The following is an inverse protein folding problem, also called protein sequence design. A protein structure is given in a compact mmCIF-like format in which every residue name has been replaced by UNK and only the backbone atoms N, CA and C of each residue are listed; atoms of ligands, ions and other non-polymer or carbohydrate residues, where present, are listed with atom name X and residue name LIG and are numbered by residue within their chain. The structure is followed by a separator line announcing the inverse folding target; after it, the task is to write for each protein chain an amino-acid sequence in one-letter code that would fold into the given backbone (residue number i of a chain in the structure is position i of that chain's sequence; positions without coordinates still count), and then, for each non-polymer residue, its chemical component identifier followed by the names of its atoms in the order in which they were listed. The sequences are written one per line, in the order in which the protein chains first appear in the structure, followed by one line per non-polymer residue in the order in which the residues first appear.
data_IF_380220819402
#
_entry.id   IF_380220819402
#
_cell.length_a   1.000
_cell.length_b   1.000
_cell.length_c   1.000
_cell.angle_alpha   90.00
_cell.angle_beta   90.00
_cell.angle_gamma   90.00
#
_symmetry.space_group_name_H-M   'P 1'
#
loop_
_entity.id
_entity.type
_entity.pdbx_description
1 polymer ?
#
# COMPACT_ATOMS: atom_id res chain seq x y z
N UNK A 1 0.45 -57.53 4.84
CA UNK A 1 0.85 -56.00 4.83
C UNK A 1 -0.10 -55.09 4.43
N UNK A 2 -0.65 -54.37 5.48
CA UNK A 2 -1.70 -53.39 4.74
C UNK A 2 -1.25 -52.12 4.12
N UNK A 3 -1.80 -51.76 2.98
CA UNK A 3 -1.88 -51.03 2.36
C UNK A 3 -1.06 -49.58 2.46
N UNK A 4 -0.45 -48.63 1.50
CA UNK A 4 -0.04 -47.48 2.02
C UNK A 4 -1.44 -46.35 1.56
N UNK A 5 -1.97 -46.25 2.81
CA UNK A 5 -3.46 -44.97 2.55
C UNK A 5 -2.54 -44.13 1.87
N UNK A 6 -2.90 -44.04 0.66
CA UNK A 6 -2.81 -42.60 -0.42
C UNK A 6 -3.41 -41.32 0.16
N UNK A 7 -2.97 -40.92 1.23
CA UNK A 7 -3.47 -39.60 2.24
C UNK A 7 -3.58 -38.79 1.27
N UNK A 8 -4.51 -38.54 0.49
CA UNK A 8 -4.99 -36.91 -0.37
C UNK A 8 -4.53 -35.88 -0.02
N UNK A 9 -3.75 -34.98 -1.03
CA UNK A 9 -3.23 -33.76 -0.38
C UNK A 9 -3.50 -33.45 0.35
N UNK A 10 -4.47 -32.63 1.72
CA UNK A 10 -4.63 -31.85 2.24
C UNK A 10 -4.58 -30.41 1.25
N UNK A 11 -5.69 -29.97 1.19
CA UNK A 11 -5.91 -28.63 -0.19
C UNK A 11 -5.50 -27.21 0.70
N UNK A 12 -4.27 -26.67 -0.18
CA UNK A 12 -3.91 -25.93 0.53
C UNK A 12 -4.67 -24.58 0.80
N UNK A 13 -4.02 -24.29 1.82
CA UNK A 13 -5.08 -22.52 2.34
C UNK A 13 -5.50 -21.43 1.67
N UNK A 14 -6.40 -20.66 1.70
CA UNK A 14 -6.30 -19.67 0.38
C UNK A 14 -4.89 -18.49 0.96
N UNK A 15 -3.71 -18.17 0.21
CA UNK A 15 -3.00 -17.34 0.24
C UNK A 15 -3.36 -15.99 0.16
N UNK A 16 -3.26 -14.85 1.33
CA UNK A 16 -3.53 -13.16 1.90
C UNK A 16 -2.20 -12.76 1.47
N UNK A 17 -1.94 -12.07 0.70
CA UNK A 17 -0.19 -11.77 0.52
C UNK A 17 0.08 -10.29 0.87
N UNK A 18 0.66 -9.94 2.03
CA UNK A 18 0.14 -7.99 2.22
C UNK A 18 1.69 -8.15 1.80
N UNK A 19 1.87 -6.51 0.80
CA UNK A 19 3.02 -6.48 0.13
C UNK A 19 3.32 -4.91 0.59
N UNK A 20 4.08 -4.99 1.01
CA UNK A 20 4.27 -3.30 1.44
C UNK A 20 5.81 -2.24 0.92
N UNK A 21 5.19 -1.33 0.88
CA UNK A 21 6.41 -0.03 0.65
C UNK A 21 6.52 0.05 2.24
N UNK A 22 7.57 0.79 2.40
CA UNK A 22 8.62 0.59 3.71
C UNK A 22 8.47 2.35 3.99
N UNK A 23 8.96 2.96 3.45
CA UNK A 23 9.03 4.43 3.50
C UNK A 23 8.10 5.62 2.63
N UNK A 24 7.61 5.97 3.84
CA UNK A 24 6.37 7.22 3.75
C UNK A 24 5.17 6.45 3.76
N UNK A 25 5.43 5.26 4.01
CA UNK A 25 4.17 4.13 3.68
C UNK A 25 3.98 3.84 5.14
N UNK A 26 5.02 2.79 5.87
CA UNK A 26 4.45 1.93 6.82
C UNK A 26 5.84 3.00 7.87
N UNK A 27 6.92 3.84 7.59
CA UNK A 27 7.64 4.54 8.25
C UNK A 27 7.43 6.21 7.66
N UNK A 28 7.67 7.01 8.72
CA UNK A 28 7.44 8.21 8.56
C UNK A 28 8.89 8.74 8.25
N UNK A 29 9.01 9.08 6.78
CA UNK A 29 10.38 9.41 6.46
C UNK A 29 10.32 11.07 5.52
N UNK A 30 11.39 11.89 5.98
CA UNK A 30 11.58 12.66 5.12
C UNK A 30 12.73 12.47 4.23
N UNK A 31 12.28 12.71 2.51
CA UNK A 31 13.65 12.21 1.67
C UNK A 31 14.00 13.47 0.71
N UNK A 32 13.65 14.74 1.15
CA UNK A 32 13.45 15.47 0.16
C UNK A 32 15.08 16.05 -0.30
N UNK A 33 15.95 15.77 0.51
CA UNK A 33 16.77 16.50 0.37
C UNK A 33 18.28 15.01 0.93
N UNK A 34 19.45 14.77 -0.12
CA UNK A 34 20.74 14.29 0.63
C UNK A 34 21.07 14.29 2.13
N UNK A 35 20.48 15.39 2.55
CA UNK A 35 21.17 15.35 4.10
C UNK A 35 20.06 14.50 4.53
N UNK A 36 18.87 14.74 4.54
CA UNK A 36 18.06 13.42 5.18
C UNK A 36 18.34 12.66 5.22
N UNK A 37 17.98 11.99 3.93
CA UNK A 37 18.73 10.52 3.42
C UNK A 37 20.04 10.28 4.98
N UNK A 38 21.73 10.80 4.71
CA UNK A 38 22.14 10.50 5.70
C UNK A 38 21.51 10.79 7.39
N UNK A 39 20.75 11.97 7.50
CA UNK A 39 20.04 11.51 8.94
C UNK A 39 19.18 10.51 9.62
N UNK A 40 19.27 10.19 8.45
CA UNK A 40 17.96 9.20 8.82
C UNK A 40 19.14 7.93 8.69
N UNK A 41 19.86 7.22 8.36
CA UNK A 41 20.84 6.35 8.24
C UNK A 41 21.09 6.92 9.77
N UNK A 42 21.72 7.88 10.19
CA UNK A 42 22.10 7.69 12.20
C UNK A 42 20.96 7.41 12.69
N UNK A 43 19.54 7.56 12.53
CA UNK A 43 18.60 7.24 13.48
C UNK A 43 18.44 5.84 14.12
N UNK A 44 18.72 5.32 15.09
CA UNK A 44 18.56 4.61 15.48
C UNK A 44 17.42 4.20 15.49
N UNK A 45 17.15 2.48 15.27
CA UNK A 45 15.61 1.92 15.16
C UNK A 45 14.66 2.56 15.97
N UNK A 46 14.56 2.54 17.56
CA UNK A 46 13.86 2.69 18.10
C UNK A 46 13.16 4.53 17.76
N UNK A 47 14.25 5.35 17.16
CA UNK A 47 14.24 6.44 16.89
C UNK A 47 12.74 6.75 15.54
N UNK A 48 13.14 5.65 14.69
CA UNK A 48 12.06 5.36 13.42
C UNK A 48 10.50 5.42 13.76
N UNK A 49 9.73 6.60 13.15
CA UNK A 49 7.85 6.71 13.90
C UNK A 49 6.86 5.91 12.48
N UNK A 50 6.44 5.47 12.82
CA UNK A 50 5.13 4.64 11.80
C UNK A 50 4.53 6.05 11.77
N UNK A 51 3.80 5.78 10.14
CA UNK A 51 2.79 6.32 9.52
C UNK A 51 1.37 6.23 10.36
N UNK A 52 0.86 6.69 10.21
CA UNK A 52 -0.32 6.78 12.23
C UNK A 52 -1.19 5.39 11.57
N UNK A 53 -1.56 4.42 12.70
CA UNK A 53 -2.06 3.13 12.44
C UNK A 53 -2.07 1.88 11.50
N UNK A 54 -0.47 2.60 11.06
CA UNK A 54 0.33 1.64 10.29
C UNK A 54 0.75 0.25 10.50
N UNK A 55 1.44 0.50 12.09
CA UNK A 55 1.61 -0.80 12.67
C UNK A 55 0.59 -1.63 13.63
N UNK A 56 -0.37 -1.54 13.92
CA UNK A 56 -1.71 -1.66 14.18
C UNK A 56 -2.26 -2.42 12.86
N UNK A 57 -2.44 -1.93 11.70
CA UNK A 57 -3.31 -2.06 10.91
C UNK A 57 -2.42 -3.63 10.65
N UNK A 58 -1.21 -3.80 10.13
CA UNK A 58 -0.27 -4.65 9.69
C UNK A 58 -0.45 -5.53 10.60
N UNK A 59 -0.14 -5.85 12.08
CA UNK A 59 -0.25 -6.79 13.04
C UNK A 59 -1.51 -7.16 13.01
N UNK A 60 -2.59 -6.50 13.18
CA UNK A 60 -4.22 -6.99 12.87
C UNK A 60 -3.72 -7.80 11.64
N UNK A 61 -3.64 -7.83 10.40
CA UNK A 61 -3.59 -8.31 8.93
C UNK A 61 -3.43 -9.78 9.39
N UNK A 62 -2.24 -9.91 10.30
CA UNK A 62 -1.54 -11.03 10.44
C UNK A 62 -2.03 -11.78 11.45
N UNK A 63 -2.72 -11.12 11.99
CA UNK A 63 -3.23 -12.02 13.71
C UNK A 63 -4.53 -12.50 12.92
N UNK A 64 -5.23 -12.41 11.85
CA UNK A 64 -6.86 -12.68 11.30
C UNK A 64 -6.39 -13.83 10.70
N UNK A 65 -5.06 -14.47 10.61
CA UNK A 65 -4.79 -16.09 9.92
C UNK A 65 -5.28 -17.37 11.04
N UNK A 66 -5.83 -16.96 11.35
CA UNK A 66 -6.09 -18.45 12.73
C UNK A 66 -6.53 -19.59 11.99
N UNK A 67 -6.16 -20.27 10.88
CA UNK A 67 -6.35 -21.46 10.15
C UNK A 67 -7.07 -21.41 9.43
N UNK A 68 -7.48 -20.20 8.66
CA UNK A 68 -8.53 -20.41 7.14
C UNK A 68 -8.31 -19.86 6.48
N UNK A 69 -6.77 -19.14 6.37
CA UNK A 69 -5.93 -18.22 5.35
C UNK A 69 -4.54 -18.27 5.93
N UNK A 70 -3.22 -18.98 5.06
CA UNK A 70 -2.08 -18.73 5.11
C UNK A 70 -2.18 -16.66 5.00
N UNK A 71 -1.47 -16.17 5.71
CA UNK A 71 -0.71 -14.69 5.45
C UNK A 71 0.90 -14.42 4.99
N UNK A 72 0.92 -13.73 4.48
CA UNK A 72 2.36 -13.28 3.88
C UNK A 72 2.62 -11.87 3.84
N UNK A 73 3.71 -11.57 4.28
CA UNK A 73 3.92 -10.43 4.42
C UNK A 73 5.36 -9.91 3.60
N UNK A 74 5.51 -8.90 2.68
CA UNK A 74 6.62 -8.92 1.51
C UNK A 74 7.09 -7.16 2.15
N UNK A 75 7.88 -6.66 2.52
CA UNK A 75 7.98 -5.27 2.19
C UNK A 75 8.96 -5.18 0.68
N UNK A 76 8.91 -4.26 0.19
CA UNK A 76 9.68 -3.77 -1.00
C UNK A 76 10.00 -2.26 -1.17
N UNK A 77 11.11 -1.78 -0.47
CA UNK A 77 11.17 -0.68 -0.27
C UNK A 77 12.40 -0.02 -0.94
N UNK A 78 12.61 1.19 -1.43
CA UNK A 78 13.20 1.78 -2.06
C UNK A 78 15.10 2.22 -0.95
N UNK A 79 14.88 1.85 -0.17
CA UNK A 79 16.16 2.17 0.93
C UNK A 79 17.36 1.17 0.95
N UNK A 80 18.32 1.62 0.70
CA UNK A 80 19.34 0.55 0.78
C UNK A 80 19.71 -0.31 1.18
N UNK A 81 20.61 -1.33 0.95
CA UNK A 81 20.28 -2.27 1.97
C UNK A 81 21.40 -2.59 3.22
N UNK A 82 22.13 -1.61 2.99
CA UNK A 82 23.06 -1.06 4.05
C UNK A 82 22.55 -0.74 5.42
N UNK A 83 20.89 -0.46 5.41
CA UNK A 83 19.63 -0.10 6.24
C UNK A 83 19.40 -1.13 6.89
N UNK A 84 19.42 -2.74 6.17
CA UNK A 84 18.68 -3.36 6.86
C UNK A 84 18.50 -3.61 8.14
N UNK A 85 20.08 -4.10 8.79
CA UNK A 85 19.72 -4.57 10.03
C UNK A 85 19.07 -3.19 10.88
N UNK A 86 18.77 -1.84 10.84
CA UNK A 86 17.99 -0.89 11.78
C UNK A 86 16.57 -1.05 11.37
N UNK A 87 16.14 -1.35 9.84
CA UNK A 87 14.90 -1.50 9.69
C UNK A 87 14.22 -2.78 10.28
N UNK A 88 14.92 -3.75 10.43
CA UNK A 88 14.50 -5.61 10.45
C UNK A 88 14.67 -5.00 12.24
N UNK A 89 15.33 -4.39 12.57
CA UNK A 89 15.55 -3.95 14.34
C UNK A 89 14.38 -3.14 14.29
N UNK A 90 14.01 -2.39 14.02
CA UNK A 90 12.89 -1.60 13.81
C UNK A 90 11.13 -2.36 13.87
N UNK A 91 11.49 -2.94 12.79
CA UNK A 91 9.96 -4.29 12.42
C UNK A 91 10.19 -5.16 13.93
N UNK A 92 11.49 -5.49 14.26
CA UNK A 92 11.20 -6.56 15.40
C UNK A 92 10.60 -5.86 16.67
N UNK A 93 11.14 -4.43 16.91
CA UNK A 93 10.24 -3.97 17.80
C UNK A 93 8.89 -3.25 17.84
N UNK A 94 8.81 -3.44 16.43
CA UNK A 94 7.18 -3.31 16.15
C UNK A 94 6.19 -4.46 16.38
N UNK A 95 7.22 -5.58 16.48
CA UNK A 95 6.41 -6.92 16.88
C UNK A 95 6.30 -7.46 15.06
N UNK A 96 6.63 -7.24 13.88
CA UNK A 96 6.50 -7.69 13.11
C UNK A 96 7.94 -8.24 12.31
N UNK A 97 7.51 -9.71 11.43
CA UNK A 97 8.48 -9.89 11.20
C UNK A 97 8.00 -10.73 9.07
N UNK A 98 8.69 -9.47 8.60
CA UNK A 98 7.83 -10.13 7.66
C UNK A 98 8.68 -11.70 6.71
N UNK A 99 8.31 -12.34 5.92
CA UNK A 99 8.20 -13.15 5.04
C UNK A 99 9.59 -13.01 4.19
N UNK A 100 9.46 -11.82 3.26
CA UNK A 100 10.57 -11.32 2.52
C UNK A 100 10.65 -9.70 2.64
N UNK A 101 11.62 -9.58 2.82
CA UNK A 101 12.10 -8.01 2.82
C UNK A 101 12.94 -7.59 1.74
N UNK A 102 12.72 -7.37 0.92
CA UNK A 102 13.23 -6.60 -0.54
C UNK A 102 14.22 -5.27 -0.52
N UNK A 103 15.63 -4.96 -0.42
CA UNK A 103 16.06 -3.47 -0.13
C UNK A 103 17.07 -3.09 -1.62
N UNK A 104 17.45 -2.39 -1.69
CA UNK A 104 18.03 -1.74 -2.75
C UNK A 104 19.45 -1.87 -2.63
N UNK A 105 20.11 -2.57 -3.96
CA UNK A 105 21.37 -2.99 -3.68
C UNK A 105 22.67 -1.90 -3.04
N UNK A 106 22.78 -0.41 -4.10
CA UNK A 106 23.51 0.08 -3.92
C UNK A 106 23.60 2.01 -3.65
N UNK A 107 23.76 2.11 -2.39
CA UNK A 107 24.11 3.58 -1.67
C UNK A 107 24.75 4.61 -2.88
N UNK A 108 25.67 3.95 -3.39
CA UNK A 108 26.58 5.09 -4.32
C UNK A 108 26.09 5.20 -5.89
N UNK A 109 25.61 4.08 -6.08
CA UNK A 109 24.86 4.18 -7.49
C UNK A 109 23.75 4.91 -7.33
N UNK A 110 23.06 5.65 -6.09
CA UNK A 110 22.10 6.44 -5.78
C UNK A 110 22.82 8.07 -5.68
N UNK A 111 23.72 8.13 -5.08
CA UNK A 111 24.77 9.39 -5.21
C UNK A 111 25.07 10.18 -6.23
N UNK A 112 25.59 9.10 -7.10
CA UNK A 112 26.12 9.34 -7.97
C UNK A 112 25.45 9.80 -9.17
N UNK A 113 24.56 9.43 -9.42
CA UNK A 113 22.86 9.06 -10.38
C UNK A 113 21.99 10.38 -9.91
N UNK A 114 22.23 10.71 -8.86
CA UNK A 114 20.64 11.69 -8.85
C UNK A 114 19.81 12.43 -9.10
N UNK A 115 20.37 12.82 -10.03
CA UNK A 115 19.33 13.43 -11.46
C UNK A 115 18.67 12.53 -12.64
N UNK A 116 19.58 11.12 -12.72
CA UNK A 116 19.13 9.85 -13.06
C UNK A 116 18.31 9.10 -12.17
N UNK A 117 18.60 8.94 -11.19
CA UNK A 117 17.98 7.64 -10.48
C UNK A 117 16.49 7.41 -9.84
N UNK A 118 16.23 8.89 -10.10
CA UNK A 118 14.60 9.43 -9.38
C UNK A 118 13.56 8.85 -10.63
N UNK A 119 14.54 8.94 -11.80
CA UNK A 119 13.90 7.91 -13.20
C UNK A 119 13.42 6.63 -13.14
N UNK A 120 13.74 5.75 -12.04
CA UNK A 120 13.55 4.30 -12.35
C UNK A 120 12.89 3.44 -11.22
N UNK A 121 12.42 4.35 -10.17
CA UNK A 121 11.36 3.32 -9.36
C UNK A 121 10.35 2.78 -9.86
N UNK A 122 10.04 2.91 -10.96
CA UNK A 122 9.34 1.81 -11.80
C UNK A 122 9.83 0.95 -12.34
N UNK A 123 11.41 0.48 -13.01
CA UNK A 123 12.18 -0.22 -12.99
C UNK A 123 12.41 -1.21 -12.38
N UNK A 124 12.47 -0.88 -10.69
CA UNK A 124 13.39 -1.54 -9.78
C UNK A 124 11.65 -2.62 -8.84
N UNK A 125 11.11 -1.25 -8.51
CA UNK A 125 9.62 -2.13 -7.87
C UNK A 125 8.86 -3.12 -8.71
N UNK A 126 8.68 -2.86 -10.03
CA UNK A 126 8.55 -3.62 -11.18
C UNK A 126 8.69 -5.07 -11.27
N UNK A 127 10.20 -4.89 -11.45
CA UNK A 127 11.51 -5.90 -11.18
C UNK A 127 10.78 -6.67 -9.98
N UNK A 128 11.10 -6.14 -8.79
CA UNK A 128 11.28 -6.81 -7.71
C UNK A 128 9.77 -7.90 -7.63
N UNK A 129 8.67 -7.25 -7.71
CA UNK A 129 7.38 -7.41 -7.72
C UNK A 129 7.54 -8.81 -8.80
N UNK A 130 7.68 -8.83 -10.07
CA UNK A 130 7.68 -9.56 -11.07
C UNK A 130 8.37 -10.95 -10.48
N UNK A 131 9.84 -10.31 -9.97
CA UNK A 131 10.89 -11.14 -9.41
C UNK A 131 10.33 -12.69 -8.36
N UNK A 132 9.92 -11.72 -7.57
CA UNK A 132 9.03 -12.71 -6.40
C UNK A 132 7.89 -13.47 -6.61
N UNK A 133 7.30 -13.11 -7.85
CA UNK A 133 6.32 -13.73 -8.28
C UNK A 133 6.61 -15.20 -8.74
N UNK A 134 7.69 -15.30 -9.71
CA UNK A 134 8.26 -16.27 -10.24
C UNK A 134 7.96 -18.00 -9.32
N UNK A 135 8.83 -17.63 -8.36
CA UNK A 135 8.61 -18.85 -7.19
C UNK A 135 7.19 -18.65 -6.48
N UNK A 136 6.47 -17.49 -6.51
CA UNK A 136 5.35 -17.59 -5.28
C UNK A 136 4.01 -18.12 -5.70
N UNK A 137 3.42 -18.83 -4.78
CA UNK A 137 2.03 -19.27 -5.25
C UNK A 137 1.43 -18.20 -5.20
N UNK A 138 0.19 -18.69 -6.48
CA UNK A 138 -1.13 -17.90 -6.17
C UNK A 138 -1.58 -17.24 -5.22
N UNK A 139 -2.06 -16.04 -4.97
CA UNK A 139 -2.21 -15.29 -3.47
C UNK A 139 -3.67 -14.07 -4.22
N UNK A 140 -4.58 -13.96 -3.10
CA UNK A 140 -4.77 -12.79 -3.30
C UNK A 140 -4.12 -11.56 -2.47
N UNK A 141 -3.52 -10.75 -2.92
CA UNK A 141 -2.60 -9.40 -3.05
C UNK A 141 -3.22 -8.49 -2.37
N UNK A 142 -2.90 -7.58 -1.01
CA UNK A 142 -3.26 -5.96 -1.05
C UNK A 142 -1.66 -5.39 -0.86
N UNK A 143 -1.88 -4.47 -1.89
CA UNK A 143 -0.85 -3.66 -1.78
C UNK A 143 -0.73 -2.04 -1.31
N UNK A 144 0.66 -1.77 -0.83
CA UNK A 144 0.46 -0.41 0.44
C UNK A 144 1.58 -0.02 -0.48
N UNK A 145 1.65 1.52 -0.70
CA UNK A 145 2.46 2.66 -1.17
C UNK A 145 2.13 3.61 -0.57
N UNK A 146 2.91 4.87 -1.29
CA UNK A 146 2.52 6.41 -0.94
C UNK A 146 2.58 6.93 -2.08
N UNK A 147 2.16 8.61 -2.40
CA UNK A 147 2.33 9.51 -3.16
C UNK A 147 3.23 10.03 -3.93
N UNK A 148 4.61 9.94 -2.61
CA UNK A 148 5.56 10.61 -3.07
C UNK A 148 6.25 9.57 -4.28
N UNK A 149 6.11 8.37 -4.77
CA UNK A 149 6.72 7.66 -5.79
C UNK A 149 5.39 6.96 -6.36
N UNK A 150 5.90 6.71 -7.18
CA UNK A 150 4.98 5.88 -8.76
C UNK A 150 4.00 4.96 -8.00
N UNK A 151 3.97 4.75 -7.04
CA UNK A 151 3.21 3.02 -6.44
C UNK A 151 2.18 2.92 -7.37
N UNK A 152 1.02 4.00 -7.05
CA UNK A 152 0.11 3.81 -7.54
C UNK A 152 -0.35 3.12 -9.08
N UNK A 153 0.67 3.72 -9.68
CA UNK A 153 0.90 3.49 -11.21
C UNK A 153 1.93 2.02 -11.48
N UNK A 154 2.87 1.89 -10.27
CA UNK A 154 3.53 0.32 -10.55
C UNK A 154 3.03 -0.90 -9.72
N UNK A 155 1.84 -0.18 -9.20
CA UNK A 155 1.25 -1.74 -8.36
C UNK A 155 -0.30 -1.82 -9.54
N UNK A 156 -0.64 -0.72 -9.86
CA UNK A 156 -1.78 -0.85 -11.23
C UNK A 156 -0.94 -2.18 -12.04
N UNK A 157 -0.12 -1.35 -12.60
CA UNK A 157 0.60 -2.39 -13.87
C UNK A 157 0.79 -3.89 -13.49
N UNK A 158 1.64 -3.74 -12.36
CA UNK A 158 1.79 -5.34 -12.04
C UNK A 158 0.88 -6.01 -11.57
N UNK A 159 -0.85 -5.69 -11.50
CA UNK A 159 -1.79 -6.26 -10.96
C UNK A 159 -2.73 -6.24 -12.30
N UNK A 160 -1.90 -5.75 -13.53
CA UNK A 160 -2.59 -6.07 -14.81
C UNK A 160 -1.97 -7.06 -15.76
N UNK A 161 0.20 -6.60 -15.44
CA UNK A 161 0.86 -7.82 -15.98
C UNK A 161 0.16 -8.94 -15.26
N UNK A 162 0.56 -9.44 -14.35
CA UNK A 162 -0.15 -10.62 -13.83
C UNK A 162 -1.36 -11.49 -14.40
N UNK A 163 -2.23 -10.68 -15.13
CA UNK A 163 -3.52 -11.16 -15.69
C UNK A 163 -3.26 -11.26 -16.75
N UNK A 164 -2.36 -11.04 -17.46
CA UNK A 164 -1.93 -10.12 -18.89
C UNK A 164 -2.83 -9.60 -19.57
N UNK A 165 -3.29 -8.79 -19.15
CA UNK A 165 -4.16 -7.67 -19.56
C UNK A 165 -3.26 -6.54 -20.26
N UNK A 166 -1.50 -6.80 -20.47
CA UNK A 166 -1.10 -5.62 -21.19
C UNK A 166 0.00 -6.92 -22.24
N UNK A 167 -0.07 -6.32 -23.59
CA UNK A 167 1.01 -7.11 -24.36
C UNK A 167 2.50 -6.93 -24.22
N UNK A 168 3.51 -7.53 -24.65
CA UNK A 168 4.88 -7.16 -24.51
C UNK A 168 5.25 -6.40 -25.23
N UNK A 169 4.59 -6.02 -26.60
CA UNK A 169 4.80 -4.62 -26.85
C UNK A 169 4.39 -3.37 -26.33
N UNK A 170 2.85 -3.40 -25.59
CA UNK A 170 2.48 -2.70 -24.88
C UNK A 170 3.24 -2.36 -23.40
N UNK A 171 3.65 -3.14 -23.19
CA UNK A 171 4.76 -3.21 -21.84
C UNK A 171 5.99 -2.69 -21.94
N UNK A 172 6.51 -2.60 -23.15
CA UNK A 172 7.90 -1.99 -23.07
C UNK A 172 7.89 -0.75 -23.87
N UNK A 173 6.55 -0.47 -24.54
CA UNK A 173 6.13 1.12 -24.83
C UNK A 173 5.84 1.87 -23.43
N UNK A 174 4.94 1.35 -22.59
CA UNK A 174 4.49 2.03 -20.96
C UNK A 174 6.34 1.99 -20.31
N UNK A 175 7.32 1.07 -20.03
CA UNK A 175 8.54 1.38 -19.48
C UNK A 175 9.04 2.35 -20.16
N UNK A 176 9.35 2.30 -21.40
CA UNK A 176 9.72 3.53 -21.77
C UNK A 176 9.50 4.74 -22.01
N UNK A 177 8.02 5.42 -21.97
CA UNK A 177 7.25 6.24 -21.92
C UNK A 177 7.45 6.75 -20.47
N UNK A 178 7.58 5.57 -19.21
CA UNK A 178 8.00 5.94 -17.71
C UNK A 178 9.37 6.00 -17.47
N UNK A 179 10.29 6.40 -18.46
CA UNK A 179 11.54 6.58 -18.46
C UNK A 179 12.36 5.76 -17.98
N UNK A 180 11.93 4.07 -18.09
CA UNK A 180 12.83 3.18 -17.39
C UNK A 180 14.03 2.69 -18.28
N UNK A 181 14.93 2.36 -17.22
CA UNK A 181 16.44 2.30 -18.17
C UNK A 181 16.35 1.46 -18.75
N UNK A 182 17.37 0.67 -20.41
CA UNK A 182 17.06 0.16 -21.54
C UNK A 182 17.34 -1.96 -20.04
N UNK A 183 18.53 -1.50 -19.35
CA UNK A 183 18.72 -2.90 -18.71
C UNK A 183 17.51 -3.45 -17.75
N UNK A 184 16.60 -2.07 -17.09
CA UNK A 184 15.65 -2.77 -16.53
C UNK A 184 14.20 -3.32 -17.10
N UNK A 185 14.13 -2.70 -18.73
CA UNK A 185 12.77 -3.02 -19.30
C UNK A 185 13.53 -4.09 -20.41
N UNK A 186 14.51 -4.92 -20.20
CA UNK A 186 14.75 -6.38 -20.84
C UNK A 186 14.18 -7.22 -19.65
N UNK A 187 15.24 -6.75 -18.28
CA UNK A 187 14.67 -7.85 -16.88
C UNK A 187 13.50 -7.88 -17.01
N UNK A 188 12.71 -6.85 -17.41
CA UNK A 188 10.71 -6.63 -16.77
C UNK A 188 10.32 -7.73 -18.13
N UNK A 189 10.90 -7.84 -18.93
CA UNK A 189 10.25 -8.41 -20.38
C UNK A 189 10.58 -9.82 -20.37
N UNK A 190 11.79 -9.96 -19.94
CA UNK A 190 12.27 -11.15 -19.48
C UNK A 190 11.22 -11.97 -18.18
N UNK A 191 11.30 -11.23 -17.08
CA UNK A 191 10.65 -11.60 -15.65
C UNK A 191 9.10 -11.94 -16.75
N UNK A 192 8.17 -11.08 -17.23
CA UNK A 192 7.46 -11.08 -18.00
C UNK A 192 6.76 -12.23 -18.59
N UNK A 193 7.40 -12.63 -19.17
CA UNK A 193 7.90 -13.98 -19.96
C UNK A 193 8.06 -15.34 -19.18
N UNK A 194 8.40 -15.32 -17.83
CA UNK A 194 8.99 -16.33 -17.17
C UNK A 194 7.62 -16.12 -15.84
N UNK A 195 7.06 -15.38 -15.37
CA UNK A 195 6.06 -15.59 -14.89
C UNK A 195 4.65 -16.44 -15.18
N UNK A 196 4.23 -17.42 -14.19
CA UNK A 196 2.94 -18.22 -15.25
C UNK A 196 1.87 -17.25 -15.44
N UNK A 197 1.04 -17.21 -15.81
CA UNK A 197 -0.36 -16.77 -15.73
C UNK A 197 -1.08 -17.46 -14.33
N UNK A 198 -1.29 -17.03 -13.49
CA UNK A 198 -1.34 -17.43 -12.32
C UNK A 198 -3.44 -16.82 -12.27
N UNK A 199 -3.61 -17.38 -11.02
CA UNK A 199 -4.62 -16.85 -10.18
C UNK A 199 -4.60 -16.13 -9.44
N UNK A 200 -3.66 -15.34 -9.35
CA UNK A 200 -3.31 -14.38 -8.30
C UNK A 200 -4.13 -13.12 -8.43
N UNK A 201 -4.82 -12.24 -7.18
CA UNK A 201 -5.53 -10.95 -7.63
C UNK A 201 -5.13 -10.12 -6.53
N UNK A 202 -4.72 -9.15 -7.99
CA UNK A 202 -4.93 -7.80 -6.40
C UNK A 202 -5.94 -7.22 -6.42
N UNK A 203 -6.52 -7.12 -5.05
CA UNK A 203 -7.72 -7.43 -4.53
C UNK A 203 -7.78 -5.72 -4.63
N UNK A 204 -6.64 -4.88 -3.62
CA UNK A 204 -6.71 -3.25 -3.41
C UNK A 204 -5.23 -3.28 -3.36
N UNK A 205 -4.84 -1.74 -3.80
CA UNK A 205 -4.05 -0.89 -3.68
C UNK A 205 -4.45 0.39 -2.71
N UNK A 206 -3.92 0.45 -1.53
CA UNK A 206 -3.74 1.05 -0.78
C UNK A 206 -2.65 2.26 -0.77
N UNK A 207 -2.43 3.66 -1.27
CA UNK A 207 -1.61 4.99 -1.04
C UNK A 207 -1.77 5.98 -0.41
N UNK A 208 -0.84 5.42 0.31
CA UNK A 208 -0.93 6.51 1.65
C UNK A 208 -0.54 8.26 1.16
N UNK A 209 -1.62 9.29 1.54
CA UNK A 209 -1.21 10.60 1.09
C UNK A 209 -0.22 11.44 2.22
N UNK A 210 0.95 10.85 2.42
CA UNK A 210 1.75 11.66 2.75
C UNK A 210 2.15 12.92 2.79
N UNK A 211 2.22 12.99 0.80
CA UNK A 211 2.21 14.47 0.70
C UNK A 211 1.01 15.01 -0.27
N UNK A 212 -0.09 14.23 0.58
CA UNK A 212 -1.63 15.15 0.42
C UNK A 212 -1.85 15.81 -0.97
N UNK A 213 -0.95 14.60 -2.16
CA UNK A 213 -1.45 14.70 -3.53
C UNK A 213 -2.79 14.62 -3.59
N UNK A 214 -3.40 15.59 -4.90
CA UNK A 214 -4.65 15.61 -5.07
C UNK A 214 -5.20 14.47 -5.06
N UNK A 215 -6.61 13.89 -4.60
CA UNK A 215 -7.15 12.91 -4.85
C UNK A 215 -7.77 12.90 -6.79
N UNK A 216 -8.17 13.63 -7.21
CA UNK A 216 -8.23 13.26 -8.71
C UNK A 216 -6.98 12.73 -9.70
N UNK A 217 -5.70 12.92 -8.99
CA UNK A 217 -4.62 12.14 -9.49
C UNK A 217 -4.87 10.56 -9.53
N UNK A 218 -5.64 10.25 -8.63
CA UNK A 218 -5.75 8.92 -8.43
C UNK A 218 -7.26 8.07 -9.22
N UNK A 219 -8.03 9.16 -9.33
CA UNK A 219 -9.43 8.39 -9.94
C UNK A 219 -9.21 8.18 -11.22
N UNK A 220 -8.10 8.25 -12.51
CA UNK A 220 -7.81 7.61 -13.12
C UNK A 220 -7.19 6.05 -13.27
N UNK A 221 -7.16 5.82 -11.89
CA UNK A 221 -6.36 3.95 -11.55
C UNK A 221 -7.76 3.40 -11.39
N UNK A 222 -8.96 3.89 -11.34
CA UNK A 222 -10.15 3.07 -10.94
C UNK A 222 -10.60 2.81 -9.48
N UNK A 223 -11.56 2.02 -8.62
CA UNK A 223 -11.89 1.60 -7.89
C UNK A 223 -10.87 0.57 -7.03
N UNK A 224 -9.65 0.25 -7.72
CA UNK A 224 -8.72 -1.28 -7.25
C UNK A 224 -7.42 0.23 -6.05
N UNK A 225 -7.50 1.39 -6.53
CA UNK A 225 -6.48 1.95 -6.15
C UNK A 225 -7.33 3.37 -4.99
N UNK A 226 -7.32 2.82 -3.53
CA UNK A 226 -7.46 3.99 -2.63
C UNK A 226 -6.69 4.61 -2.19
N UNK A 227 -6.66 5.75 -2.36
CA UNK A 227 -5.48 6.81 -1.56
C UNK A 227 -6.40 7.24 -0.16
N UNK A 228 -5.50 7.11 0.75
CA UNK A 228 -5.96 7.15 1.84
C UNK A 228 -4.98 8.09 2.73
N UNK A 229 -5.31 9.25 3.72
CA UNK A 229 -4.75 10.01 4.33
C UNK A 229 -4.32 9.32 5.98
N UNK A 230 -4.99 8.20 6.35
CA UNK A 230 -4.16 7.19 7.20
C UNK A 230 -4.72 6.02 7.33
N UNK A 231 -3.99 5.10 8.20
CA UNK A 231 -4.49 4.03 8.22
C UNK A 231 -5.56 3.52 9.09
N UNK A 232 -6.29 3.79 9.57
CA UNK A 232 -8.07 4.12 9.93
C UNK A 232 -8.90 3.88 8.48
N UNK A 233 -8.54 4.92 7.83
CA UNK A 233 -9.12 4.50 6.39
C UNK A 233 -8.71 3.06 5.75
N UNK A 234 -7.88 2.89 5.60
CA UNK A 234 -7.83 1.44 5.04
C UNK A 234 -8.28 0.41 5.80
N UNK A 235 -8.26 0.39 7.44
CA UNK A 235 -8.74 -0.49 8.06
C UNK A 235 -10.35 -0.68 7.74
N UNK A 236 -11.02 0.33 7.35
CA UNK A 236 -12.36 0.73 7.24
C UNK A 236 -12.70 -0.46 6.14
N UNK A 237 -11.84 0.00 4.54
CA UNK A 237 -12.15 -0.80 3.78
C UNK A 237 -11.86 -2.21 3.91
N UNK A 238 -11.11 -2.51 4.31
CA UNK A 238 -10.18 -4.15 4.73
C UNK A 238 -11.75 -4.62 5.46
N UNK A 239 -12.33 -3.74 6.41
CA UNK A 239 -13.38 -4.45 7.72
C UNK A 239 -14.39 -4.50 7.03
N UNK A 240 -14.68 -3.95 5.78
CA UNK A 240 -15.98 -4.02 4.91
C UNK A 240 -15.68 -5.08 3.86
N UNK A 241 -14.36 -5.31 3.22
CA UNK A 241 -14.00 -6.77 2.13
C UNK A 241 -14.01 -7.73 3.42
N UNK A 242 -14.09 -7.92 4.48
CA UNK A 242 -14.20 -9.02 5.25
C UNK A 242 -13.09 -9.64 5.35
N UNK A 243 -11.66 -8.76 5.10
CA UNK A 243 -10.31 -9.14 4.75
C UNK A 243 -9.90 -8.73 7.31
N UNK A 244 -10.38 -7.82 8.19
CA UNK A 244 -10.68 -7.61 9.10
C UNK A 244 -11.69 -7.88 10.05
N UNK A 245 -11.83 -8.69 11.36
CA UNK A 245 -12.64 -8.41 11.89
C UNK A 245 -12.81 -6.98 12.57
N UNK A 246 -14.07 -6.61 13.40
CA UNK A 246 -14.67 -5.38 14.01
C UNK A 246 -13.86 -5.40 15.30
N UNK A 247 -13.13 -6.57 15.67
CA UNK A 247 -12.27 -6.31 17.23
C UNK A 247 -10.67 -5.67 16.53
N UNK A 248 -10.09 -6.26 15.27
CA UNK A 248 -9.11 -5.63 14.32
C UNK A 248 -9.51 -3.58 14.05
N UNK A 249 -10.70 -3.69 13.62
CA UNK A 249 -10.77 -2.10 13.24
C UNK A 249 -11.17 -1.14 14.47
N UNK A 250 -11.23 -2.06 15.90
CA UNK A 250 -11.91 -1.55 16.96
C UNK A 250 -10.05 -1.00 17.51
N UNK A 251 -9.39 -2.04 17.66
CA UNK A 251 -7.51 -2.06 17.77
C UNK A 251 -7.39 -0.77 16.94
N UNK A 252 -7.26 -0.79 15.36
CA UNK A 252 -6.91 0.63 14.86
C UNK A 252 -7.49 1.84 15.50
N UNK A 253 -8.67 2.04 15.02
CA UNK A 253 -9.67 3.05 16.14
C UNK A 253 -8.87 3.29 17.03
N UNK A 254 -8.69 2.30 18.38
CA UNK A 254 -7.88 3.31 19.71
C UNK A 254 -6.32 3.27 19.11
N UNK A 255 -5.80 2.58 18.50
CA UNK A 255 -3.96 2.65 18.27
C UNK A 255 -4.14 4.35 17.43
N UNK A 256 -4.74 4.97 17.27
CA UNK A 256 -5.13 6.61 16.45
C UNK A 256 -5.23 7.34 17.57
N UNK A 257 -5.74 7.45 18.69
CA UNK A 257 -5.87 8.31 19.77
C UNK A 257 -4.72 8.53 20.64
N UNK A 258 -3.47 7.66 21.00
CA UNK A 258 -2.11 8.26 21.25
C UNK A 258 -1.14 8.92 20.05
N UNK A 259 -1.57 8.77 18.82
CA UNK A 259 -0.90 9.43 17.94
C UNK A 259 -1.31 10.97 17.22
N UNK A 260 -2.31 11.26 18.27
CA UNK A 260 -3.01 12.74 17.81
C UNK A 260 -4.33 13.03 16.94
N UNK A 261 -4.59 12.01 16.88
CA UNK A 261 -5.70 11.54 15.73
C UNK A 261 -7.41 11.73 17.18
N UNK A 262 -7.87 12.74 17.25
CA UNK A 262 -9.22 12.77 17.92
C UNK A 262 -10.67 12.04 17.50
N UNK A 263 -11.13 11.50 18.48
CA UNK A 263 -12.81 10.78 17.63
C UNK A 263 -13.27 11.49 16.80
N UNK A 264 -13.25 12.98 16.73
CA UNK A 264 -14.04 13.44 15.11
C UNK A 264 -12.89 13.46 14.11
N UNK A 265 -11.71 13.72 14.35
CA UNK A 265 -11.14 13.27 13.41
C UNK A 265 -11.25 12.02 12.37
N UNK A 266 -11.11 10.89 13.16
CA UNK A 266 -11.87 9.85 12.37
C UNK A 266 -12.53 9.77 12.07
N UNK A 267 -14.03 10.61 12.52
CA UNK A 267 -15.18 10.28 12.15
C UNK A 267 -15.13 11.24 10.76
N UNK A 268 -14.88 11.92 10.44
CA UNK A 268 -14.47 13.07 9.80
C UNK A 268 -13.38 12.38 8.68
N UNK A 269 -12.75 11.66 8.64
CA UNK A 269 -11.88 10.16 7.82
C UNK A 269 -12.32 9.73 7.50
N UNK A 270 -13.89 9.14 8.19
CA UNK A 270 -14.90 8.33 7.92
C UNK A 270 -15.55 8.49 6.71
N UNK A 271 -15.90 10.03 7.11
CA UNK A 271 -16.90 10.48 6.11
C UNK A 271 -16.34 10.86 4.89
N UNK A 272 -14.89 11.20 4.43
CA UNK A 272 -14.34 11.53 3.57
C UNK A 272 -14.31 10.09 2.37
N UNK A 273 -14.33 8.78 2.95
CA UNK A 273 -14.10 7.54 2.38
C UNK A 273 -16.04 7.66 1.59
N UNK A 274 -16.85 8.41 2.66
CA UNK A 274 -18.36 8.26 1.92
C UNK A 274 -18.66 9.11 0.80
N UNK A 275 -17.84 10.24 1.39
CA UNK A 275 -17.61 11.50 0.01
C UNK A 275 -17.73 10.86 -1.21
N UNK A 276 -16.18 10.53 -1.33
CA UNK A 276 -15.60 9.88 -2.26
C UNK A 276 -16.58 8.65 -3.01
N UNK A 277 -17.43 7.73 -2.25
CA UNK A 277 -17.85 6.57 -2.43
C UNK A 277 -17.44 4.79 -2.48
N UNK A 278 -16.34 5.62 -1.88
CA UNK A 278 -15.59 4.11 -1.42
C UNK A 278 -16.34 3.60 -0.13
N UNK A 279 -16.95 3.95 0.44
CA UNK A 279 -17.85 3.33 1.18
C UNK A 279 -19.56 3.61 1.29
N UNK A 280 -20.25 2.97 1.39
CA UNK A 280 -22.03 2.99 1.22
C UNK A 280 -22.25 3.84 2.42
N UNK A 281 -23.04 3.89 2.47
CA UNK A 281 -24.52 4.43 3.55
C UNK A 281 -25.00 3.19 4.33
N UNK A 282 -25.62 2.26 3.50
CA UNK A 282 -25.74 1.21 3.51
C UNK A 282 -24.35 0.47 4.99
N UNK A 283 -23.13 0.43 4.59
CA UNK A 283 -22.03 0.11 5.43
C UNK A 283 -22.50 0.56 6.52
N UNK A 284 -22.56 2.34 6.20
CA UNK A 284 -22.06 2.40 7.79
C UNK A 284 -23.53 2.15 8.64
N UNK A 285 -24.53 1.90 8.54
CA UNK A 285 -25.43 1.07 9.19
C UNK A 285 -24.91 -0.10 9.84
N UNK A 286 -24.48 -0.92 8.61
CA UNK A 286 -24.01 -2.16 9.07
C UNK A 286 -22.89 -2.01 10.30
N UNK A 287 -21.75 -1.20 10.17
CA UNK A 287 -21.00 -0.79 11.00
C UNK A 287 -21.15 -0.32 12.35
N UNK A 288 -22.57 0.38 12.50
CA UNK A 288 -23.29 1.04 13.61
C UNK A 288 -23.73 -0.28 14.32
N UNK A 289 -24.64 -1.02 13.39
CA UNK A 289 -25.37 -2.12 14.16
C UNK A 289 -23.94 -3.10 14.68
N UNK A 290 -22.63 -3.34 14.02
CA UNK A 290 -21.93 -4.30 14.40
C UNK A 290 -20.71 -3.55 16.07
N UNK A 291 -21.36 -2.59 15.72
CA UNK A 291 -20.34 -1.74 17.39
C UNK A 291 -21.69 -1.82 18.50
N UNK A 292 -22.93 -1.88 17.93
CA UNK A 292 -24.05 -1.90 19.32
C UNK A 292 -23.60 -3.54 20.00
N UNK A 293 -23.33 -4.77 18.60
CA UNK A 293 -22.98 -5.75 19.12
C UNK A 293 -21.73 -6.21 19.79
N UNK A 294 -20.81 -5.17 19.65
CA UNK A 294 -19.73 -5.77 20.25
C UNK A 294 -19.87 -4.78 21.51
N UNK A 295 -20.69 -4.10 21.75
CA UNK A 295 -20.39 -3.38 23.01
C UNK A 295 -21.64 -4.68 24.38
N UNK A 296 -22.23 -5.09 23.64
CA UNK A 296 -22.83 -6.34 24.56
C UNK A 296 -21.65 -7.44 24.91
N UNK A 297 -20.43 -8.19 24.20
CA UNK A 297 -19.89 -8.53 24.61
C UNK A 297 -18.48 -7.76 24.96
N UNK A 298 -17.73 -7.13 25.18
CA UNK A 298 -16.65 -6.29 25.43
C UNK A 298 -16.70 -4.51 26.00
N UNK A 299 -16.19 -4.52 27.35
CA UNK A 299 -16.11 -3.01 27.36
C UNK A 299 -15.39 -2.27 26.56
N UNK A 300 -16.43 -1.23 26.15
CA UNK A 300 -15.62 -0.32 25.47
C UNK A 300 -15.05 1.01 26.20
N UNK A 301 -14.25 1.29 25.94
CA UNK A 301 -13.42 2.32 25.85
C UNK A 301 -13.82 3.90 25.66
N UNK A 302 -13.64 4.42 26.43
CA UNK A 302 -14.09 6.27 26.64
C UNK A 302 -13.28 6.52 24.53
N UNK A 303 -12.93 6.67 24.59
CA UNK A 303 -12.26 6.71 22.80
C UNK A 303 -13.00 6.32 22.40
N UNK A 304 -13.20 4.62 22.25
CA UNK A 304 -14.49 4.57 20.89
C UNK A 304 -15.49 4.81 20.75
N UNK A 305 -16.00 4.71 22.42
CA UNK A 305 -17.74 5.72 22.55
C UNK A 305 -17.70 6.81 22.02
N UNK A 306 -16.58 7.82 22.22
CA UNK A 306 -16.50 9.33 21.68
C UNK A 306 -16.83 9.31 20.06
N UNK A 307 -15.88 8.30 19.47
CA UNK A 307 -15.98 8.15 18.13
C UNK A 307 -17.17 7.56 17.15
N UNK A 308 -18.43 6.25 17.76
CA UNK A 308 -19.05 5.88 17.37
C UNK A 308 -20.49 7.39 17.38
N UNK A 309 -20.18 8.15 18.87
CA UNK A 309 -20.94 9.44 18.81
C UNK A 309 -20.70 10.18 17.79
N UNK A 310 -19.44 10.43 17.57
CA UNK A 310 -19.09 11.40 16.69
C UNK A 310 -19.34 10.83 15.02
N UNK A 311 -19.61 10.01 14.61
CA UNK A 311 -19.92 8.75 13.54
C UNK A 311 -21.08 9.12 13.41
N UNK A 312 -22.30 9.25 13.97
CA UNK A 312 -23.59 9.10 14.44
C UNK A 312 -24.28 10.99 14.05
N UNK A 313 -23.01 11.74 15.06
CA UNK A 313 -23.02 12.81 14.07
C UNK A 313 -23.04 13.25 12.74
N UNK A 314 -22.96 12.60 11.93
CA UNK A 314 -21.78 13.00 10.04
C UNK A 314 -23.48 12.72 9.86
N UNK A 315 -23.72 14.03 8.53
CA UNK A 315 -24.94 13.92 7.89
C UNK A 315 -24.28 13.16 6.63
N UNK A 316 -25.35 12.08 6.35
CA UNK A 316 -25.17 11.26 5.05
C UNK A 316 -25.29 11.80 3.55
N UNK A 317 -25.98 13.01 3.50
CA UNK A 317 -26.10 13.31 2.44
C UNK A 317 -25.14 13.87 1.79
N UNK A 318 -24.03 13.33 0.78
CA UNK A 318 -23.30 13.49 0.00
C UNK A 318 -23.34 13.33 -1.47
N UNK A 319 -23.63 13.87 -2.49
CA UNK A 319 -23.20 13.63 -3.92
C UNK A 319 -21.94 12.90 -4.23
N UNK A 320 -22.61 11.12 -4.38
CA UNK A 320 -21.49 10.00 -4.96
C UNK A 320 -20.93 10.56 -6.18
N UNK A 321 -19.66 10.73 -6.19
CA UNK A 321 -18.58 10.20 -7.40
C UNK A 321 -19.28 9.13 -8.09
N UNK A 322 -19.11 8.94 -9.34
CA UNK A 322 -19.91 7.88 -10.10
C UNK A 322 -18.10 7.04 -10.15
N UNK A 323 -18.37 6.05 -9.90
CA UNK A 323 -17.03 4.94 -10.44
C UNK A 323 -16.98 4.99 -11.81
N UNK A 324 -15.42 5.41 -12.17
CA UNK A 324 -15.54 5.53 -13.49
C UNK A 324 -14.68 4.01 -13.81
N UNK A 325 -15.41 3.34 -14.52
CA UNK A 325 -15.04 1.95 -15.44
C UNK A 325 -14.06 2.51 -16.59
N UNK A 326 -12.97 2.55 -16.63
CA UNK A 326 -12.39 2.57 -17.92
C UNK A 326 -11.02 1.37 -17.76
N UNK A 327 -10.61 1.44 -18.80
CA UNK A 327 -9.42 0.38 -19.16
C UNK A 327 -8.21 1.69 -18.95
N UNK A 328 -7.12 0.93 -18.15
CA UNK A 328 -6.12 1.82 -17.55
C UNK A 328 -5.05 2.24 -18.92
N UNK A 329 -5.09 3.47 -19.66
CA UNK A 329 -4.01 3.70 -19.87
C UNK A 329 -2.94 3.87 -19.70
N UNK A 330 -2.02 3.06 -19.68
CA UNK A 330 -0.99 3.38 -19.11
C UNK A 330 -0.46 3.88 -19.68
N UNK A 331 -0.14 4.57 -20.78
CA UNK A 331 0.89 5.62 -21.61
C UNK A 331 0.52 6.81 -21.15
N UNK A 332 -0.78 7.14 -20.95
CA UNK A 332 -1.13 8.88 -20.81
C UNK A 332 -0.58 8.75 -19.22
N UNK A 333 -0.78 7.60 -18.59
CA UNK A 333 -0.34 7.68 -16.96
C UNK A 333 1.11 7.53 -16.95
N UNK A 334 1.92 7.26 -17.85
CA UNK A 334 3.46 7.21 -17.67
C UNK A 334 3.76 8.65 -18.15
N UNK A 335 2.71 9.38 -19.60
CA UNK A 335 3.48 10.32 -19.69
C UNK A 335 3.30 11.54 -19.09
N UNK A 336 2.04 11.58 -17.86
CA UNK A 336 1.59 12.74 -17.36
C UNK A 336 2.81 12.68 -16.01
N UNK A 337 3.15 11.47 -15.45
CA UNK A 337 3.82 10.85 -14.25
C UNK A 337 5.55 11.58 -14.80
N UNK A 338 5.37 11.92 -16.06
CA UNK A 338 7.23 11.73 -16.39
C UNK A 338 6.99 13.83 -16.98
N UNK A 339 5.61 14.36 -17.20
CA UNK A 339 5.72 15.64 -16.87
C UNK A 339 5.77 16.20 -16.28
N UNK A 340 4.96 15.86 -15.34
CA UNK A 340 5.25 16.72 -13.50
C UNK A 340 6.73 16.28 -12.84
N UNK A 341 7.25 15.23 -13.26
CA UNK A 341 8.69 15.03 -11.97
C UNK A 341 9.66 15.84 -13.20
N UNK A 342 9.36 16.51 -14.26
CA UNK A 342 10.30 17.52 -14.97
C UNK A 342 9.74 18.73 -14.59
N UNK A 343 8.51 19.42 -14.72
CA UNK A 343 7.93 20.88 -14.09
C UNK A 343 8.74 20.45 -12.84
N UNK A 344 9.20 19.99 -11.49
CA UNK A 344 9.54 20.20 -10.37
C UNK A 344 10.67 19.93 -10.35
N UNK A 345 11.62 19.97 -11.73
CA UNK A 345 13.13 20.01 -11.41
C UNK A 345 13.51 21.60 -12.19
N UNK A 346 12.78 22.25 -12.67
CA UNK A 346 12.65 24.15 -13.64
C UNK A 346 13.07 24.56 -11.95
N UNK A 347 14.30 25.21 -11.08
CA UNK A 347 14.40 25.90 -10.10
C UNK A 347 13.41 27.19 -10.83
N UNK A 348 12.59 27.91 -10.01
CA UNK A 348 11.88 29.30 -9.82
C UNK A 348 13.15 30.02 -9.83
N UNK A 349 13.84 30.09 -11.34
CA UNK A 349 14.20 30.94 -12.08
C UNK A 349 13.53 31.73 -12.49
N UNK A 350 12.62 33.11 -11.99
CA UNK A 350 12.29 34.32 -12.57
C UNK A 350 11.52 35.11 -11.50
N UNK A 351 12.15 35.92 -10.72
CA UNK A 351 11.90 37.03 -9.71
C UNK A 351 13.25 37.57 -9.85
N UNK A 352 13.98 38.38 -10.68
CA UNK A 352 14.35 39.78 -10.47
C UNK A 352 14.68 40.68 -11.71
N UNK A 353 13.31 41.26 -12.61
CA UNK A 353 13.62 42.26 -13.05
C UNK A 353 12.78 43.45 -12.43
#
# INVERSE_FOLDING_TARGET
MPALDETEPTPLLPLHHFRWDLDKTYLKTEFDTVRDLMKTFVQSADQKRNVPGARTLLKELLRVGGGEAERRLTFISGSPRQMRQVLAQKLELDGVRPDAFILKPNLSNLLKLRFKAIRSQVGYKLTALLQSRVTERPAEEILFGDDAEMDAFIYSLYADLVKRGVTPDSLNRILRASGTAKRHREDILDLYNTVPPDQTKVRRIFINLDQRSPLARFGKFGSRVVPVFNYFQAAVVLYFEGMLPLSSLVAVIEAMGPQGYTPARLANSMQDLMRRGVISDQQIGELEEAFVAFQDHESVSPYLDAFRRAVRAVDPVFPRLKAIRHSLDYLSLARDARFKQNRMRIPLLNWLE
#
